data_IF_500212614877
#
_entry.id   IF_500212614877
#
_cell.length_a   1.000
_cell.length_b   1.000
_cell.length_c   1.000
_cell.angle_alpha   90.00
_cell.angle_beta   90.00
_cell.angle_gamma   90.00
#
_symmetry.space_group_name_H-M   'P 1'
#
loop_
_entity.id
_entity.type
_entity.pdbx_description
1 polymer ?
#
# COMPACT_ATOMS: atom_id res chain seq x y z
N UNK A 1 -42.48 21.88 38.05
CA UNK A 1 -42.97 20.51 38.17
C UNK A 1 -43.20 20.23 35.95
N UNK A 2 -42.43 19.00 35.70
CA UNK A 2 -43.59 17.72 35.18
C UNK A 2 -43.90 18.53 34.11
N UNK A 3 -43.96 17.99 33.08
CA UNK A 3 -43.17 16.51 32.05
C UNK A 3 -42.65 17.03 30.83
N UNK A 4 -41.49 16.30 29.94
CA UNK A 4 -41.82 15.06 29.10
C UNK A 4 -42.87 15.23 28.13
N UNK A 5 -42.66 15.02 26.72
CA UNK A 5 -41.56 14.14 25.78
C UNK A 5 -41.21 14.45 24.66
N UNK A 6 -40.65 14.33 23.96
CA UNK A 6 -39.90 13.40 22.73
C UNK A 6 -40.77 13.91 21.54
N UNK A 7 -39.95 14.08 19.79
CA UNK A 7 -39.76 13.13 18.69
C UNK A 7 -40.57 13.71 17.32
N UNK A 8 -39.50 13.58 16.57
CA UNK A 8 -39.43 13.39 15.04
C UNK A 8 -40.00 14.39 13.82
N UNK A 9 -39.41 14.99 13.19
CA UNK A 9 -39.58 14.98 11.57
C UNK A 9 -38.30 15.36 11.23
N UNK A 10 -37.69 14.87 9.60
CA UNK A 10 -38.13 14.29 8.30
C UNK A 10 -38.88 14.62 7.16
N UNK A 11 -37.73 15.57 6.18
CA UNK A 11 -38.12 15.22 4.95
C UNK A 11 -39.11 16.46 4.31
N UNK A 12 -39.51 16.86 3.30
CA UNK A 12 -38.66 16.19 2.08
C UNK A 12 -38.81 17.72 0.25
N UNK A 13 -37.66 17.70 -0.45
CA UNK A 13 -37.47 17.58 -1.87
C UNK A 13 -37.91 19.49 -2.11
N UNK A 14 -37.13 19.67 -3.19
CA UNK A 14 -37.75 20.12 -4.12
C UNK A 14 -36.49 20.20 -5.21
N UNK A 15 -37.63 20.47 -6.61
CA UNK A 15 -37.39 19.17 -8.05
C UNK A 15 -37.44 20.36 -8.76
N UNK A 16 -36.37 20.81 -10.40
CA UNK A 16 -36.85 20.95 -11.41
C UNK A 16 -35.25 21.95 -12.33
N UNK A 17 -35.08 21.79 -13.17
CA UNK A 17 -35.23 20.85 -14.70
C UNK A 17 -34.17 20.72 -15.64
N UNK A 18 -33.73 19.98 -16.28
CA UNK A 18 -32.87 20.11 -17.69
C UNK A 18 -31.86 20.43 -18.05
N UNK A 19 -30.99 20.36 -18.93
CA UNK A 19 -30.52 20.21 -20.10
C UNK A 19 -29.87 18.79 -20.88
N UNK A 20 -30.38 18.47 -21.95
CA UNK A 20 -30.16 17.60 -22.55
C UNK A 20 -29.59 17.37 -23.92
N UNK A 21 -28.23 16.49 -24.22
CA UNK A 21 -27.99 16.03 -25.43
C UNK A 21 -26.87 14.43 -25.57
N UNK A 22 -26.92 13.85 -26.52
CA UNK A 22 -26.99 12.22 -26.31
C UNK A 22 -26.27 12.08 -27.45
N UNK A 23 -24.89 10.91 -27.35
CA UNK A 23 -25.07 9.76 -28.57
C UNK A 23 -24.04 9.08 -28.23
N UNK A 24 -24.50 7.82 -28.71
CA UNK A 24 -24.30 6.54 -29.29
C UNK A 24 -23.54 5.00 -28.50
N UNK A 25 -23.45 4.36 -27.90
CA UNK A 25 -23.20 3.08 -28.26
C UNK A 25 -21.91 2.54 -28.72
N UNK A 26 -21.04 1.27 -27.84
CA UNK A 26 -20.02 1.26 -28.19
C UNK A 26 -19.83 0.36 -29.80
N UNK A 27 -18.85 -0.05 -30.28
CA UNK A 27 -18.29 -1.41 -30.37
C UNK A 27 -16.75 -1.30 -29.96
N UNK A 28 -16.18 -2.93 -29.69
CA UNK A 28 -15.13 -3.37 -28.98
C UNK A 28 -14.11 -3.68 -30.15
N UNK A 29 -12.89 -3.32 -30.20
CA UNK A 29 -11.78 -3.47 -31.06
C UNK A 29 -10.41 -2.88 -30.73
N UNK A 30 -8.79 -3.26 -30.85
CA UNK A 30 -8.94 -4.66 -30.87
C UNK A 30 -6.81 -5.01 -30.46
N UNK A 31 -6.41 -5.94 -30.26
CA UNK A 31 -5.44 -6.09 -30.40
C UNK A 31 -4.10 -5.45 -31.22
N UNK A 32 -2.91 -4.73 -30.68
CA UNK A 32 -1.90 -4.38 -31.77
C UNK A 32 -0.66 -4.94 -30.99
N UNK A 33 -0.40 -6.15 -31.31
CA UNK A 33 1.15 -6.97 -31.21
C UNK A 33 2.16 -6.09 -31.54
N UNK A 34 3.28 -6.13 -30.73
CA UNK A 34 4.80 -5.85 -30.88
C UNK A 34 4.88 -5.40 -32.12
N UNK A 35 5.79 -4.20 -32.23
CA UNK A 35 6.98 -4.28 -32.61
C UNK A 35 8.65 -4.42 -31.75
N UNK A 36 9.47 -5.72 -32.18
CA UNK A 36 10.43 -5.47 -31.92
C UNK A 36 11.78 -5.17 -32.28
N UNK A 37 12.61 -4.42 -31.55
CA UNK A 37 13.45 -3.99 -31.98
C UNK A 37 14.30 -4.31 -30.54
N UNK A 38 15.17 -4.90 -29.94
CA UNK A 38 16.58 -5.73 -30.83
C UNK A 38 17.32 -4.43 -29.57
N UNK A 39 17.38 -4.48 -27.95
CA UNK A 39 18.81 -4.40 -27.36
C UNK A 39 18.56 -5.46 -26.00
N UNK A 40 19.35 -6.59 -26.65
CA UNK A 40 19.61 -7.35 -25.66
C UNK A 40 21.04 -6.79 -24.71
N UNK A 41 20.61 -5.67 -24.03
CA UNK A 41 21.89 -5.57 -23.30
C UNK A 41 22.21 -6.21 -22.43
N UNK A 42 23.51 -6.54 -22.08
CA UNK A 42 24.00 -7.53 -21.31
C UNK A 42 23.34 -7.78 -20.04
N UNK A 43 23.09 -9.23 -19.67
CA UNK A 43 22.65 -10.12 -18.39
C UNK A 43 23.64 -9.67 -17.38
N UNK A 44 23.73 -8.85 -17.00
CA UNK A 44 24.11 -8.23 -15.67
C UNK A 44 22.99 -8.67 -14.68
N UNK A 45 23.09 -9.62 -14.06
CA UNK A 45 22.36 -9.68 -13.05
C UNK A 45 22.44 -8.70 -12.17
N UNK A 46 21.45 -7.46 -11.55
CA UNK A 46 22.11 -6.99 -10.34
C UNK A 46 21.94 -8.10 -9.50
N UNK A 47 22.62 -8.32 -8.35
CA UNK A 47 22.41 -8.35 -6.83
C UNK A 47 21.91 -6.99 -6.34
N UNK A 48 20.80 -6.98 -6.42
CA UNK A 48 19.99 -6.20 -5.80
C UNK A 48 20.50 -6.05 -4.20
N UNK A 49 21.93 -5.65 -4.01
CA UNK A 49 22.26 -5.83 -2.38
C UNK A 49 21.31 -4.78 -1.56
N UNK A 50 20.10 -4.98 -1.68
CA UNK A 50 19.29 -3.86 -0.71
C UNK A 50 20.11 -3.97 0.73
N UNK A 51 20.04 -2.48 1.47
CA UNK A 51 20.80 -2.78 2.92
C UNK A 51 19.61 -3.60 3.61
N UNK A 52 20.26 -4.01 4.38
CA UNK A 52 19.42 -4.93 6.06
C UNK A 52 19.32 -3.89 6.56
N UNK A 53 17.85 -3.35 6.57
CA UNK A 53 17.45 -2.47 7.59
C UNK A 53 16.76 -2.96 8.66
N UNK A 54 15.74 -4.60 8.85
CA UNK A 54 15.17 -4.64 9.95
C UNK A 54 14.77 -5.83 9.42
N UNK A 55 14.12 -6.55 10.65
CA UNK A 55 13.21 -7.88 10.74
C UNK A 55 11.84 -7.45 11.09
N UNK A 56 10.75 -8.71 10.43
CA UNK A 56 9.71 -8.36 10.84
C UNK A 56 9.76 -9.34 12.13
N UNK A 57 8.20 -8.48 13.01
CA UNK A 57 8.16 -8.73 14.86
C UNK A 57 6.70 -9.39 14.51
N UNK A 58 6.04 -8.75 13.70
CA UNK A 58 4.16 -9.28 13.64
C UNK A 58 4.04 -8.92 12.52
N UNK A 59 3.00 -9.93 12.11
CA UNK A 59 1.75 -9.51 10.85
C UNK A 59 0.55 -9.69 11.80
N UNK A 60 -0.35 -8.85 11.28
CA UNK A 60 -1.77 -7.97 11.34
C UNK A 60 -2.68 -9.10 9.91
N UNK A 61 -3.03 -10.33 10.29
CA UNK A 61 -3.90 -10.75 9.41
C UNK A 61 -5.05 -9.55 8.27
N UNK A 62 -5.72 -9.32 9.28
CA UNK A 62 -7.14 -8.55 9.16
C UNK A 62 -6.76 -7.09 8.87
N UNK A 63 -5.76 -6.03 8.99
CA UNK A 63 -5.56 -5.26 8.44
C UNK A 63 -4.52 -5.39 7.11
N UNK A 64 -3.79 -6.95 6.92
CA UNK A 64 -3.04 -6.77 6.09
C UNK A 64 -1.55 -6.15 6.38
N UNK A 65 -1.11 -5.59 7.81
CA UNK A 65 -0.13 -4.89 7.89
C UNK A 65 1.01 -5.95 8.56
N UNK A 66 2.26 -5.36 8.08
CA UNK A 66 3.48 -5.99 8.83
C UNK A 66 3.87 -5.01 9.83
N UNK A 67 4.67 -5.60 10.86
CA UNK A 67 5.46 -4.84 12.11
C UNK A 67 7.08 -5.04 11.79
N UNK A 68 7.67 -3.96 11.65
CA UNK A 68 9.11 -4.48 11.18
C UNK A 68 9.92 -3.58 11.97
N UNK A 69 11.29 -4.20 13.03
CA UNK A 69 11.62 -3.66 14.06
C UNK A 69 13.03 -3.06 13.16
N UNK A 70 13.23 -1.72 12.75
CA UNK A 70 14.28 -0.80 12.48
C UNK A 70 15.52 -1.21 13.06
N UNK A 71 16.52 -1.76 12.62
CA UNK A 71 17.99 -2.06 13.37
C UNK A 71 19.21 -1.81 12.43
N UNK A 72 18.95 -0.88 11.55
CA UNK A 72 19.85 -0.51 10.91
C UNK A 72 19.47 0.75 9.93
N UNK A 73 19.74 1.97 10.00
CA UNK A 73 19.24 3.32 9.03
C UNK A 73 18.42 3.84 8.79
N UNK A 74 17.21 4.02 8.03
CA UNK A 74 16.50 5.03 8.20
C UNK A 74 15.08 4.57 7.12
N UNK A 75 14.29 4.55 6.87
CA UNK A 75 13.11 4.11 5.91
C UNK A 75 11.87 5.53 5.99
N UNK A 76 11.69 5.96 4.73
CA UNK A 76 10.82 6.82 4.59
C UNK A 76 10.12 6.52 3.98
N UNK A 77 8.64 7.16 3.50
CA UNK A 77 7.56 7.16 2.77
C UNK A 77 7.68 6.67 1.24
N UNK A 78 7.96 6.15 0.55
CA UNK A 78 7.90 6.11 -1.08
C UNK A 78 8.95 5.52 -1.02
N UNK A 79 9.97 5.09 -0.12
CA UNK A 79 11.04 4.00 0.06
C UNK A 79 10.70 2.69 -1.16
N UNK A 80 11.64 1.51 -1.81
CA UNK A 80 11.36 0.87 -2.06
C UNK A 80 11.72 -0.47 -0.55
N UNK A 81 11.41 -1.57 -0.28
CA UNK A 81 11.44 -2.42 0.37
C UNK A 81 11.70 -4.06 -0.41
N UNK A 82 12.39 -5.00 -0.29
CA UNK A 82 12.12 -5.98 0.04
C UNK A 82 12.13 -7.07 1.08
N UNK A 83 10.99 -7.55 1.40
CA UNK A 83 10.95 -8.63 2.29
C UNK A 83 11.56 -9.97 1.73
N UNK A 84 12.27 -10.59 2.34
CA UNK A 84 12.63 -11.87 2.53
C UNK A 84 12.48 -12.88 3.76
N UNK A 85 11.69 -13.43 3.47
CA UNK A 85 11.43 -14.82 4.23
C UNK A 85 11.87 -16.05 3.89
N UNK A 86 11.11 -16.84 4.84
CA UNK A 86 11.44 -18.47 4.12
C UNK A 86 10.32 -18.86 2.98
N UNK A 87 9.06 -18.08 2.97
CA UNK A 87 8.29 -18.59 1.85
C UNK A 87 7.32 -17.43 1.36
N UNK A 88 8.48 -16.58 1.64
CA UNK A 88 8.05 -14.83 0.96
C UNK A 88 8.76 -13.94 0.57
N UNK A 89 9.25 -14.31 -0.98
CA UNK A 89 10.35 -12.80 -1.21
C UNK A 89 9.64 -12.11 -2.28
N UNK A 90 9.32 -10.72 -1.90
CA UNK A 90 8.68 -9.79 -2.67
C UNK A 90 9.32 -8.29 -2.32
N UNK A 91 9.49 -7.59 -3.21
CA UNK A 91 9.56 -6.20 -3.67
C UNK A 91 7.89 -5.44 -3.47
N UNK A 92 8.50 -4.29 -2.87
CA UNK A 92 7.34 -3.10 -2.55
C UNK A 92 7.21 -1.40 -2.58
N UNK A 93 6.57 -0.81 -2.87
CA UNK A 93 6.53 0.52 -1.93
C UNK A 93 5.72 0.62 -0.77
N UNK A 94 6.95 1.29 -0.38
CA UNK A 94 5.70 1.64 1.23
C UNK A 94 5.00 3.14 0.63
N UNK A 95 3.82 2.41 0.77
CA UNK A 95 2.87 3.19 0.40
C UNK A 95 1.94 4.59 1.85
N UNK A 96 2.10 3.80 3.39
CA UNK A 96 1.98 4.05 4.21
C UNK A 96 2.53 3.42 5.67
N UNK A 97 2.54 4.31 6.56
CA UNK A 97 3.82 3.76 7.96
C UNK A 97 3.04 4.40 8.70
N UNK A 98 3.15 3.89 10.04
CA UNK A 98 2.53 4.32 11.64
C UNK A 98 3.48 3.94 12.50
N UNK A 99 3.68 4.77 13.22
CA UNK A 99 4.16 4.04 14.83
C UNK A 99 3.89 4.61 16.15
N UNK A 100 3.17 3.32 16.25
CA UNK A 100 1.78 3.48 17.48
C UNK A 100 0.72 4.04 17.38
N UNK A 101 0.30 3.81 16.23
CA UNK A 101 -0.96 4.22 15.70
C UNK A 101 -1.10 5.89 15.45
N UNK A 102 0.44 6.27 15.33
CA UNK A 102 0.48 7.75 14.62
C UNK A 102 1.04 7.37 13.58
N UNK A 103 0.57 8.37 12.24
CA UNK A 103 1.06 8.03 11.07
C UNK A 103 2.55 9.09 11.03
N UNK A 104 3.65 8.42 10.49
CA UNK A 104 4.77 8.84 9.85
C UNK A 104 5.34 9.32 8.61
N UNK A 105 6.31 9.88 8.19
CA UNK A 105 6.92 10.06 6.90
C UNK A 105 8.19 9.28 6.72
N UNK A 106 8.69 9.81 8.54
CA UNK A 106 10.19 8.89 8.29
C UNK A 106 10.45 7.91 9.98
N UNK A 107 11.24 6.98 9.43
CA UNK A 107 11.25 6.17 10.83
C UNK A 107 12.97 5.64 11.11
N UNK A 108 13.08 5.51 12.15
CA UNK A 108 14.56 5.31 12.69
C UNK A 108 14.57 4.45 13.28
N UNK A 109 15.92 4.02 12.88
CA UNK A 109 16.80 3.06 13.95
C UNK A 109 16.64 2.77 15.68
N UNK A 110 16.04 1.81 16.25
CA UNK A 110 15.19 1.45 17.13
C UNK A 110 13.45 1.45 16.96
N UNK A 111 13.19 1.76 16.11
CA UNK A 111 11.56 2.19 16.15
C UNK A 111 10.95 0.95 15.67
N UNK A 112 10.04 0.51 15.88
CA UNK A 112 8.74 -0.54 15.10
C UNK A 112 7.99 -0.17 14.51
N UNK A 113 8.23 -0.19 13.21
CA UNK A 113 6.71 0.40 12.08
C UNK A 113 6.06 -0.48 11.65
N UNK A 114 4.23 0.16 11.79
CA UNK A 114 3.42 -0.74 10.92
C UNK A 114 3.78 -0.44 9.30
N UNK A 115 3.75 -1.47 8.16
CA UNK A 115 3.53 -0.94 6.98
C UNK A 115 2.56 -1.73 6.71
N UNK A 116 1.79 -1.61 5.71
CA UNK A 116 0.89 -2.27 4.88
C UNK A 116 1.44 -3.18 3.62
N UNK A 117 1.32 -4.40 4.22
CA UNK A 117 2.37 -5.13 2.99
C UNK A 117 1.28 -5.72 2.13
N UNK A 118 1.22 -6.11 1.18
CA UNK A 118 1.09 -6.59 -0.21
C UNK A 118 0.38 -8.06 -0.77
N UNK A 119 1.26 -8.81 0.70
CA UNK A 119 1.24 -10.44 0.80
C UNK A 119 1.49 -10.44 2.10
N UNK A 120 1.12 -12.22 2.75
CA UNK A 120 1.65 -12.53 4.14
C UNK A 120 3.06 -12.86 4.52
N UNK A 121 3.37 -12.13 5.50
CA UNK A 121 4.86 -11.72 6.19
C UNK A 121 5.20 -12.95 7.22
N UNK A 122 5.89 -13.44 7.51
CA UNK A 122 6.28 -14.09 9.27
C UNK A 122 6.98 -13.34 9.78
N UNK A 123 6.53 -13.82 10.67
CA UNK A 123 7.83 -13.32 12.39
C UNK A 123 9.26 -14.05 11.47
N UNK A 124 10.81 -12.84 11.64
CA UNK A 124 11.50 -12.83 11.97
C UNK A 124 11.96 -12.65 10.22
N UNK A 125 11.02 -12.29 9.12
CA UNK A 125 11.60 -12.07 8.01
C UNK A 125 12.70 -11.14 7.58
N UNK A 126 13.23 -11.34 6.80
CA UNK A 126 14.16 -10.04 6.58
C UNK A 126 13.89 -9.21 5.70
N UNK A 127 14.12 -7.83 6.02
CA UNK A 127 13.73 -6.23 5.52
C UNK A 127 14.75 -5.71 5.15
N UNK A 128 15.01 -5.16 3.40
CA UNK A 128 15.97 -4.72 3.32
C UNK A 128 15.67 -3.72 1.96
N UNK A 129 16.17 -2.29 2.35
CA UNK A 129 15.97 -1.15 1.55
C UNK A 129 16.61 -1.33 0.39
N UNK A 130 16.23 -1.39 -0.82
CA UNK A 130 16.92 -1.27 -1.90
C UNK A 130 16.44 0.12 -2.81
#
# INVERSE_FOLDING_TARGET
MVKKKKKKAKKAVTKKKIKTRARKSKPPAKKKKRKVKKAIKKVSIPLEEGTLIGKVTHYFPHVKAGAILIGKGQLVLGDIIRVKGHTSDFKQKIMSMQIDRVSVEKASKGQEIGILVKARVRIHDKVYKI
#
